data_IF_932890875443
#
_entry.id   IF_932890875443
#
_cell.length_a   1.000
_cell.length_b   1.000
_cell.length_c   1.000
_cell.angle_alpha   90.00
_cell.angle_beta   90.00
_cell.angle_gamma   90.00
#
_symmetry.space_group_name_H-M   'P 1'
#
loop_
_entity.id
_entity.type
_entity.pdbx_description
1 polymer ?
#
# COMPACT_ATOMS: atom_id res chain seq x y z
N UNK A 1 -71.51 37.63 -65.88
CA UNK A 1 -70.72 36.11 -66.86
C UNK A 1 -69.62 35.56 -66.17
N UNK A 2 -69.63 34.36 -65.11
CA UNK A 2 -68.68 33.97 -64.58
C UNK A 2 -67.95 32.94 -65.78
N UNK A 3 -67.14 32.49 -64.99
CA UNK A 3 -65.92 31.48 -65.23
C UNK A 3 -64.85 30.97 -63.89
N UNK A 4 -65.43 30.39 -62.60
CA UNK A 4 -64.97 29.96 -62.62
C UNK A 4 -64.52 28.49 -62.55
N UNK A 5 -62.56 28.27 -62.92
CA UNK A 5 -62.50 27.02 -63.38
C UNK A 5 -61.84 26.54 -62.32
N UNK A 6 -62.81 25.70 -61.72
CA UNK A 6 -62.01 24.38 -61.07
C UNK A 6 -60.54 23.64 -61.15
N UNK A 7 -59.97 24.15 -60.71
CA UNK A 7 -58.70 22.86 -61.03
C UNK A 7 -59.14 21.77 -60.30
N UNK A 8 -59.48 20.64 -61.36
CA UNK A 8 -59.48 19.25 -61.48
C UNK A 8 -58.20 18.68 -61.13
N UNK A 9 -57.85 18.58 -59.96
CA UNK A 9 -56.75 17.97 -59.78
C UNK A 9 -56.79 16.47 -60.84
N UNK A 10 -55.77 16.24 -61.77
CA UNK A 10 -56.27 15.16 -62.73
C UNK A 10 -54.88 14.09 -61.86
N UNK A 11 -55.82 13.02 -61.65
CA UNK A 11 -55.16 11.66 -60.90
C UNK A 11 -54.65 11.02 -61.98
N UNK A 12 -54.16 11.44 -62.84
CA UNK A 12 -53.45 10.99 -64.10
C UNK A 12 -52.36 9.90 -63.74
N UNK A 13 -51.79 10.11 -62.74
CA UNK A 13 -50.28 8.65 -62.42
C UNK A 13 -50.33 8.79 -60.75
N UNK A 14 -51.43 7.77 -60.17
CA UNK A 14 -51.10 6.77 -60.08
C UNK A 14 -50.79 5.77 -59.91
N UNK A 15 -48.87 5.65 -60.09
CA UNK A 15 -48.59 3.93 -60.42
C UNK A 15 -49.43 2.36 -59.82
N UNK A 16 -49.75 1.94 -61.12
CA UNK A 16 -50.47 0.52 -60.11
C UNK A 16 -49.12 0.27 -59.23
N UNK A 17 -49.19 0.54 -57.58
CA UNK A 17 -48.70 0.18 -56.95
C UNK A 17 -48.87 -1.59 -56.58
N UNK A 18 -47.91 -2.40 -57.06
CA UNK A 18 -48.23 -3.52 -56.76
C UNK A 18 -48.37 -3.94 -55.17
N UNK A 19 -49.42 -5.00 -55.34
CA UNK A 19 -49.45 -5.62 -53.42
C UNK A 19 -48.26 -5.59 -53.05
N UNK A 20 -47.36 -5.91 -53.83
CA UNK A 20 -45.96 -6.69 -53.21
C UNK A 20 -45.22 -5.34 -52.79
N UNK A 21 -44.64 -4.04 -53.55
CA UNK A 21 -44.63 -2.86 -53.10
C UNK A 21 -45.37 -2.32 -51.95
N UNK A 22 -46.67 -2.10 -52.24
CA UNK A 22 -47.46 -2.12 -50.43
C UNK A 22 -46.78 -2.30 -49.16
N UNK A 23 -46.72 -3.50 -49.47
CA UNK A 23 -46.12 -4.62 -48.38
C UNK A 23 -44.83 -4.42 -48.30
N UNK A 24 -43.81 -4.36 -49.04
CA UNK A 24 -42.63 -3.50 -48.80
C UNK A 24 -42.54 -2.54 -48.08
N UNK A 25 -43.08 -1.31 -48.68
CA UNK A 25 -43.43 0.10 -47.84
C UNK A 25 -43.91 0.24 -47.05
N UNK A 26 -44.66 -0.84 -46.30
CA UNK A 26 -45.60 -0.87 -44.52
C UNK A 26 -44.34 -1.58 -44.09
N UNK A 27 -43.34 -2.36 -44.62
CA UNK A 27 -42.61 -3.40 -43.81
C UNK A 27 -41.33 -2.21 -43.25
N UNK A 28 -41.08 -1.43 -44.45
CA UNK A 28 -39.76 -0.57 -44.27
C UNK A 28 -40.21 0.91 -43.39
N UNK A 29 -41.51 1.17 -42.85
CA UNK A 29 -42.47 2.20 -42.35
C UNK A 29 -41.99 1.39 -40.95
N UNK A 30 -42.70 0.36 -40.74
CA UNK A 30 -42.37 -0.70 -39.32
C UNK A 30 -40.82 -0.70 -38.59
N UNK A 31 -40.18 -0.74 -39.97
CA UNK A 31 -38.80 -1.22 -39.41
C UNK A 31 -38.24 0.56 -39.01
N UNK A 32 -38.50 1.18 -39.78
CA UNK A 32 -38.55 2.75 -39.55
C UNK A 32 -38.89 3.33 -38.11
N UNK A 33 -39.84 2.94 -37.72
CA UNK A 33 -40.29 3.21 -36.29
C UNK A 33 -39.48 2.45 -35.36
N UNK A 34 -39.57 0.94 -35.26
CA UNK A 34 -38.70 0.26 -34.89
C UNK A 34 -37.38 1.06 -34.33
N UNK A 35 -36.59 1.48 -35.47
CA UNK A 35 -35.28 1.92 -35.65
C UNK A 35 -35.52 3.62 -34.76
N UNK A 36 -36.41 4.74 -34.85
CA UNK A 36 -36.65 5.39 -34.05
C UNK A 36 -36.69 5.45 -32.89
N UNK A 37 -37.33 4.34 -32.50
CA UNK A 37 -37.86 3.51 -30.87
C UNK A 37 -36.44 3.30 -30.30
N UNK A 38 -35.22 3.02 -30.98
CA UNK A 38 -34.28 1.73 -30.64
C UNK A 38 -32.77 3.62 -30.73
N UNK A 39 -33.36 4.44 -31.61
CA UNK A 39 -32.68 5.64 -31.39
C UNK A 39 -32.93 6.44 -30.12
N UNK A 40 -34.09 6.71 -29.85
CA UNK A 40 -34.78 7.17 -28.90
C UNK A 40 -34.17 6.67 -27.25
N UNK A 41 -34.14 5.57 -27.30
CA UNK A 41 -34.04 4.68 -26.04
C UNK A 41 -32.24 4.69 -25.86
N UNK A 42 -31.64 5.13 -27.27
CA UNK A 42 -29.85 4.98 -27.21
C UNK A 42 -29.70 6.45 -26.67
N UNK A 43 -30.33 7.33 -27.14
CA UNK A 43 -30.17 8.91 -26.59
C UNK A 43 -30.42 9.13 -25.32
N UNK A 44 -31.84 8.51 -24.86
CA UNK A 44 -31.86 8.43 -23.29
C UNK A 44 -30.69 7.68 -22.70
N UNK A 45 -30.17 6.97 -22.40
CA UNK A 45 -28.90 6.49 -22.34
C UNK A 45 -27.48 7.13 -22.53
N UNK A 46 -27.66 7.77 -23.53
CA UNK A 46 -26.62 8.92 -23.61
C UNK A 46 -26.27 10.23 -23.19
N UNK A 47 -27.63 10.28 -22.40
CA UNK A 47 -27.85 11.47 -21.48
C UNK A 47 -27.25 11.14 -20.08
N UNK A 48 -28.12 9.87 -19.80
CA UNK A 48 -27.68 9.44 -18.47
C UNK A 48 -25.99 9.06 -17.98
N UNK A 49 -25.84 8.86 -19.10
CA UNK A 49 -24.53 8.60 -19.16
C UNK A 49 -23.41 10.02 -18.79
N UNK A 50 -23.94 11.22 -19.95
CA UNK A 50 -23.40 12.36 -20.33
C UNK A 50 -23.50 13.24 -18.38
N UNK A 51 -24.36 12.93 -17.79
CA UNK A 51 -25.13 13.57 -16.27
C UNK A 51 -23.85 12.91 -15.31
N UNK A 52 -23.73 11.69 -15.46
CA UNK A 52 -22.56 10.79 -14.70
C UNK A 52 -21.08 11.44 -15.17
N UNK A 53 -20.55 11.56 -15.92
CA UNK A 53 -19.77 12.05 -15.76
C UNK A 53 -19.03 12.72 -15.19
N UNK A 54 -20.17 14.01 -14.90
CA UNK A 54 -19.27 15.14 -14.33
C UNK A 54 -19.13 14.80 -12.65
N UNK A 55 -19.96 14.02 -12.77
CA UNK A 55 -20.11 13.55 -10.79
C UNK A 55 -19.06 12.42 -10.53
N UNK A 56 -19.21 11.83 -11.42
CA UNK A 56 -17.49 10.66 -11.20
C UNK A 56 -16.29 11.82 -11.51
N UNK A 57 -15.95 12.79 -12.66
CA UNK A 57 -14.72 13.83 -12.48
C UNK A 57 -14.80 14.61 -10.95
N UNK A 58 -15.81 14.95 -10.47
CA UNK A 58 -15.67 15.56 -9.47
C UNK A 58 -15.62 14.72 -8.05
N UNK A 59 -16.20 13.69 -8.13
CA UNK A 59 -15.47 12.36 -6.87
C UNK A 59 -13.89 12.02 -6.86
N UNK A 60 -13.47 11.98 -8.56
CA UNK A 60 -11.95 11.63 -8.81
C UNK A 60 -10.92 12.92 -8.45
N UNK A 61 -11.76 13.78 -8.63
CA UNK A 61 -10.41 15.33 -8.17
C UNK A 61 -10.73 15.40 -7.01
N UNK A 62 -11.80 14.81 -5.93
CA UNK A 62 -12.06 15.12 -4.09
C UNK A 62 -10.43 13.92 -3.82
N UNK A 63 -10.41 12.85 -4.49
CA UNK A 63 -9.65 11.57 -4.26
C UNK A 63 -8.10 12.43 -4.24
N UNK A 64 -8.02 12.91 -5.39
CA UNK A 64 -6.83 13.37 -6.20
C UNK A 64 -6.18 14.22 -5.26
N UNK A 65 -6.72 15.58 -4.35
CA UNK A 65 -6.66 16.32 -3.22
C UNK A 65 -6.04 15.79 -2.27
N UNK A 66 -6.67 14.50 -1.94
CA UNK A 66 -7.03 13.56 -0.68
C UNK A 66 -5.43 12.93 -0.57
N UNK A 67 -5.12 12.50 -1.71
CA UNK A 67 -3.62 11.79 -1.79
C UNK A 67 -2.34 12.88 -2.10
N UNK A 68 -2.72 13.89 -2.78
CA UNK A 68 -1.90 14.90 -2.40
C UNK A 68 -1.63 15.56 -0.88
N UNK A 69 -2.34 15.54 -0.61
CA UNK A 69 -2.60 15.69 1.21
C UNK A 69 -1.56 14.69 2.24
N UNK A 70 -2.01 13.74 1.75
CA UNK A 70 -1.48 12.38 2.23
C UNK A 70 -0.02 12.27 2.06
N UNK A 71 0.00 12.51 0.98
CA UNK A 71 1.64 12.82 0.31
C UNK A 71 2.62 13.91 1.25
N UNK A 72 2.04 15.12 1.40
CA UNK A 72 2.11 16.14 1.89
C UNK A 72 2.65 15.82 3.54
N UNK A 73 1.66 15.12 4.59
CA UNK A 73 1.85 14.75 5.63
C UNK A 73 3.29 13.44 5.71
N UNK A 74 3.01 12.84 4.80
CA UNK A 74 4.23 11.61 4.96
C UNK A 74 5.44 12.29 4.87
N UNK A 75 5.39 13.37 3.66
CA UNK A 75 6.76 14.49 3.74
C UNK A 75 6.93 14.96 4.83
N UNK A 76 6.51 15.52 5.49
CA UNK A 76 6.50 16.03 6.81
C UNK A 76 6.89 14.94 7.97
N UNK A 77 6.17 14.19 8.28
CA UNK A 77 6.76 13.16 8.97
C UNK A 77 8.35 11.96 8.43
N UNK A 78 8.42 12.17 7.31
CA UNK A 78 10.04 11.84 7.13
C UNK A 78 10.70 13.20 7.36
N UNK A 79 10.46 14.34 6.91
CA UNK A 79 11.21 15.29 7.48
C UNK A 79 11.62 15.18 9.15
N UNK A 80 10.74 15.52 9.58
CA UNK A 80 10.72 14.99 11.20
C UNK A 80 11.92 14.43 11.38
N UNK A 81 11.34 13.19 11.22
CA UNK A 81 12.51 11.43 11.24
C UNK A 81 13.72 11.85 10.61
N UNK A 82 13.95 12.31 9.76
CA UNK A 82 15.24 12.62 8.87
C UNK A 82 15.96 14.06 9.69
N UNK A 83 16.34 13.86 10.33
CA UNK A 83 17.56 14.99 11.51
C UNK A 83 18.66 14.57 11.20
N UNK A 84 19.46 14.58 9.93
CA UNK A 84 20.40 13.83 10.35
C UNK A 84 21.92 14.47 11.12
N UNK A 85 21.10 13.64 12.67
CA UNK A 85 22.45 13.56 13.37
C UNK A 85 23.81 13.69 12.56
N UNK A 86 24.38 14.71 12.07
CA UNK A 86 26.12 15.01 12.02
C UNK A 86 26.72 14.61 13.17
N UNK A 87 27.44 13.68 13.38
CA UNK A 87 28.42 13.12 14.48
C UNK A 87 29.63 14.03 14.53
N UNK A 88 30.15 14.82 15.22
CA UNK A 88 30.91 15.82 15.35
C UNK A 88 32.11 14.83 14.80
N UNK A 89 32.78 15.64 13.59
CA UNK A 89 33.76 14.90 12.96
C UNK A 89 34.84 14.15 13.50
N UNK A 90 35.45 14.50 14.77
CA UNK A 90 36.76 13.85 15.66
C UNK A 90 35.60 13.53 17.06
N UNK A 91 36.23 12.38 17.00
CA UNK A 91 35.69 11.45 18.62
C UNK A 91 35.87 12.90 19.36
N UNK A 92 35.22 12.20 20.50
CA UNK A 92 35.34 13.49 21.64
C UNK A 92 35.99 13.06 22.72
N UNK A 93 37.46 13.68 22.65
CA UNK A 93 38.59 13.25 23.38
C UNK A 93 37.87 12.88 24.48
N UNK A 94 38.07 11.36 24.85
CA UNK A 94 37.74 10.74 26.18
C UNK A 94 38.69 11.39 27.56
N UNK A 95 38.56 12.55 28.06
CA UNK A 95 38.80 12.95 29.01
C UNK A 95 38.36 12.09 30.05
N UNK A 96 39.95 11.40 30.36
CA UNK A 96 39.86 10.40 31.39
C UNK A 96 39.65 11.04 32.71
N UNK A 97 38.50 11.00 33.42
CA UNK A 97 37.81 11.23 34.41
C UNK A 97 37.20 9.89 34.88
N UNK A 98 38.34 9.47 36.02
CA UNK A 98 37.84 8.34 36.97
C UNK A 98 36.82 9.51 37.42
N UNK A 99 35.39 8.67 37.28
CA UNK A 99 34.19 8.99 38.12
C UNK A 99 33.55 8.02 38.48
N UNK A 100 33.72 7.67 39.62
CA UNK A 100 32.95 6.52 40.90
C UNK A 100 31.61 6.11 40.18
N UNK A 101 31.62 5.00 40.06
CA UNK A 101 30.39 4.19 39.98
C UNK A 101 29.21 4.90 40.33
N UNK A 102 28.06 5.45 39.38
CA UNK A 102 26.76 5.73 40.08
C UNK A 102 25.89 5.34 39.52
N UNK A 103 25.14 4.86 40.25
CA UNK A 103 23.57 3.67 40.41
C UNK A 103 23.09 4.20 39.13
N UNK A 104 22.94 2.67 38.07
CA UNK A 104 22.19 2.81 36.79
C UNK A 104 20.70 2.87 36.90
N UNK A 105 20.36 3.83 36.44
CA UNK A 105 19.11 4.67 35.99
C UNK A 105 18.64 3.50 35.40
N UNK A 106 17.62 2.91 34.85
CA UNK A 106 17.14 2.06 34.37
C UNK A 106 16.17 2.31 32.69
N UNK A 107 17.01 1.93 31.52
CA UNK A 107 15.83 1.83 30.13
C UNK A 107 17.08 2.06 29.51
N UNK A 108 18.26 2.66 29.29
CA UNK A 108 19.20 2.19 28.50
C UNK A 108 20.20 1.04 28.47
N UNK A 109 19.92 0.01 29.13
CA UNK A 109 21.15 -1.05 29.22
C UNK A 109 20.90 -1.67 27.50
N UNK A 110 20.35 -1.77 26.92
CA UNK A 110 20.03 -2.76 25.96
C UNK A 110 20.98 -2.60 24.44
N UNK A 111 21.04 -0.87 24.31
CA UNK A 111 21.95 -0.92 23.32
C UNK A 111 23.38 -0.65 23.90
N UNK A 112 23.55 -0.22 24.87
CA UNK A 112 25.09 -0.93 25.92
C UNK A 112 25.51 -1.98 25.85
N UNK A 113 24.76 -3.01 25.62
CA UNK A 113 25.26 -4.81 25.49
C UNK A 113 25.38 -5.12 24.17
N UNK A 114 25.35 -3.73 23.49
CA UNK A 114 25.28 -4.49 21.57
C UNK A 114 27.29 -3.81 21.10
N UNK A 115 28.55 -4.41 21.27
CA UNK A 115 29.18 -4.10 20.55
C UNK A 115 28.81 -3.25 18.85
N UNK A 116 28.92 -2.20 18.56
CA UNK A 116 27.85 -2.01 17.39
C UNK A 116 29.85 -2.13 16.74
N UNK A 117 30.58 -1.45 17.08
CA UNK A 117 31.79 -1.74 16.50
C UNK A 117 32.57 -2.98 15.70
N UNK A 118 31.74 -4.07 16.29
CA UNK A 118 32.51 -5.37 15.51
C UNK A 118 31.50 -5.76 14.71
N UNK A 119 30.18 -4.92 14.53
CA UNK A 119 29.16 -5.71 14.01
C UNK A 119 28.52 -4.77 12.72
N UNK A 120 28.37 -5.51 11.55
CA UNK A 120 27.29 -4.31 10.75
C UNK A 120 26.03 -5.47 10.76
N UNK A 121 25.21 -4.38 10.23
CA UNK A 121 23.60 -4.62 10.42
C UNK A 121 23.57 -5.49 8.82
N UNK A 122 24.67 -5.60 8.14
CA UNK A 122 24.72 -6.21 6.35
C UNK A 122 25.13 -7.27 6.76
N UNK A 123 26.08 -7.84 7.54
CA UNK A 123 26.63 -9.15 7.62
C UNK A 123 26.01 -9.98 8.26
N UNK A 124 24.93 -9.23 9.29
CA UNK A 124 24.28 -10.50 10.15
C UNK A 124 24.83 -10.38 11.71
N UNK A 125 24.25 -10.32 12.42
CA UNK A 125 24.41 -9.99 14.14
C UNK A 125 25.25 -11.63 14.55
N UNK A 126 26.79 -11.84 14.88
CA UNK A 126 26.93 -13.22 15.42
C UNK A 126 26.96 -13.15 17.40
N UNK A 127 26.38 -13.96 17.65
CA UNK A 127 26.13 -14.31 19.33
C UNK A 127 27.18 -14.95 19.61
N UNK A 128 27.96 -14.58 20.76
CA UNK A 128 28.34 -15.41 21.49
C UNK A 128 27.40 -15.87 22.89
N UNK A 129 27.38 -17.38 23.06
CA UNK A 129 26.48 -18.08 24.24
C UNK A 129 27.85 -18.02 25.25
N UNK A 130 27.71 -17.70 25.88
CA UNK A 130 28.43 -18.43 27.58
C UNK A 130 27.84 -19.92 28.01
N UNK A 131 28.70 -20.46 27.98
CA UNK A 131 28.86 -22.14 28.67
C UNK A 131 27.67 -22.11 30.25
N UNK A 132 26.62 -23.01 30.16
CA UNK A 132 25.98 -23.18 31.35
C UNK A 132 26.83 -23.48 32.46
N UNK A 133 25.96 -22.79 33.56
CA UNK A 133 26.98 -23.42 34.80
C UNK A 133 26.16 -25.17 35.17
N UNK A 134 27.35 -25.99 35.61
CA UNK A 134 27.04 -27.22 36.08
C UNK A 134 26.08 -27.04 36.65
N UNK A 135 25.32 -26.45 37.74
CA UNK A 135 24.30 -26.73 38.68
C UNK A 135 23.10 -25.73 38.05
N UNK A 136 23.20 -25.32 37.02
CA UNK A 136 21.96 -24.85 35.98
C UNK A 136 20.92 -26.36 36.45
N UNK A 137 19.67 -25.55 36.55
CA UNK A 137 18.37 -26.44 36.23
C UNK A 137 18.01 -26.61 34.89
N UNK A 138 17.28 -28.19 34.84
CA UNK A 138 16.63 -28.68 34.15
C UNK A 138 16.23 -27.59 32.93
N UNK A 139 15.54 -27.09 33.67
CA UNK A 139 14.41 -25.94 32.43
C UNK A 139 15.79 -25.05 31.56
N UNK A 140 16.54 -24.66 32.48
CA UNK A 140 17.64 -23.52 31.79
C UNK A 140 17.79 -24.45 31.12
N UNK A 141 18.95 -25.38 31.29
CA UNK A 141 19.52 -26.63 30.36
C UNK A 141 18.75 -26.62 28.94
N UNK A 142 17.39 -26.65 29.27
CA UNK A 142 16.34 -27.47 28.08
C UNK A 142 16.11 -25.66 27.34
N UNK A 143 16.38 -25.10 27.95
CA UNK A 143 15.95 -23.43 26.94
C UNK A 143 17.64 -23.35 26.24
N UNK A 144 18.30 -23.47 26.70
CA UNK A 144 19.63 -23.51 26.39
C UNK A 144 19.65 -23.65 24.77
N UNK A 145 19.71 -25.71 24.54
CA UNK A 145 19.51 -26.06 23.87
C UNK A 145 18.71 -25.25 22.50
N UNK A 146 17.37 -25.68 22.82
CA UNK A 146 16.91 -24.79 21.99
C UNK A 146 17.06 -23.70 21.74
N UNK A 147 17.49 -22.38 22.16
CA UNK A 147 17.82 -21.73 22.06
C UNK A 147 19.24 -21.45 20.82
N UNK A 148 20.13 -22.40 21.37
CA UNK A 148 21.21 -22.89 20.35
C UNK A 148 20.82 -23.52 18.60
N UNK A 149 19.47 -24.29 19.08
CA UNK A 149 18.95 -25.08 18.21
C UNK A 149 18.60 -24.12 16.83
N UNK A 150 17.69 -22.92 17.64
CA UNK A 150 16.73 -21.95 16.73
C UNK A 150 17.89 -21.03 16.14
N UNK A 151 18.97 -20.73 16.69
CA UNK A 151 20.02 -19.03 16.50
C UNK A 151 21.43 -20.11 15.91
N UNK A 152 21.47 -21.21 15.36
CA UNK A 152 22.50 -22.76 14.81
C UNK A 152 23.60 -21.49 14.28
N UNK A 153 22.84 -20.78 13.05
CA UNK A 153 23.51 -19.73 12.50
C UNK A 153 24.25 -18.48 12.69
N UNK A 154 24.20 -18.21 13.45
CA UNK A 154 24.23 -16.82 13.87
C UNK A 154 25.02 -16.99 15.24
N UNK A 155 25.49 -18.45 16.28
CA UNK A 155 26.23 -18.62 16.79
C UNK A 155 27.72 -18.87 16.73
N UNK A 156 28.59 -18.22 17.33
CA UNK A 156 30.19 -18.60 17.61
C UNK A 156 30.91 -18.79 18.97
N UNK A 157 31.85 -19.89 18.73
CA UNK A 157 32.53 -19.98 19.47
C UNK A 157 33.83 -19.13 20.19
N UNK A 158 34.31 -18.41 18.99
CA UNK A 158 34.91 -17.11 19.47
C UNK A 158 34.04 -15.57 19.64
N UNK A 159 34.91 -15.39 21.30
CA UNK A 159 34.02 -13.77 21.89
C UNK A 159 34.62 -12.90 21.03
N UNK A 160 36.00 -12.58 20.32
CA UNK A 160 36.31 -11.75 19.31
C UNK A 160 35.56 -11.49 18.43
N UNK A 161 34.55 -12.61 17.81
CA UNK A 161 33.72 -12.17 16.90
C UNK A 161 32.48 -11.98 16.79
N UNK A 162 32.20 -11.84 17.96
CA UNK A 162 30.79 -11.95 18.65
C UNK A 162 30.33 -10.20 18.61
N UNK A 163 29.12 -10.24 18.48
CA UNK A 163 28.15 -8.67 18.90
C UNK A 163 27.52 -9.26 19.87
N UNK A 164 27.43 -10.00 20.04
CA UNK A 164 25.92 -10.01 21.32
C UNK A 164 26.90 -11.59 22.63
N UNK A 165 26.26 -10.86 23.53
CA UNK A 165 26.83 -11.82 24.40
C UNK A 165 25.65 -12.45 25.16
N UNK A 166 25.30 -13.30 25.19
CA UNK A 166 24.20 -13.89 26.19
C UNK A 166 24.37 -14.92 26.80
N UNK A 167 24.21 -14.74 28.61
CA UNK A 167 24.26 -15.31 29.79
C UNK A 167 23.00 -15.55 30.16
N UNK A 168 23.14 -17.52 30.08
CA UNK A 168 21.52 -17.56 31.07
C UNK A 168 21.82 -17.51 32.53
N UNK A 169 20.86 -17.04 33.14
CA UNK A 169 21.16 -16.52 34.83
C UNK A 169 20.02 -17.52 34.75
N UNK A 170 20.45 -18.54 35.55
CA UNK A 170 19.34 -19.39 36.12
C UNK A 170 19.28 -18.82 37.68
N UNK A 171 18.28 -18.29 38.33
CA UNK A 171 18.43 -17.53 39.45
C UNK A 171 17.06 -19.23 40.54
N UNK A 172 17.85 -20.30 40.16
CA UNK A 172 17.74 -21.28 41.06
C UNK A 172 17.08 -20.74 42.56
N UNK A 173 15.50 -21.04 43.13
CA UNK A 173 15.17 -20.52 44.17
C UNK A 173 16.57 -21.14 45.46
N UNK A 174 17.03 -20.42 46.06
CA UNK A 174 17.43 -20.79 47.38
C UNK A 174 16.93 -21.68 48.37
N UNK A 175 16.50 -23.01 48.57
CA UNK A 175 16.27 -23.39 48.90
C UNK A 175 17.54 -24.59 49.66
#
# INVERSE_FOLDING_TARGET
>A
LPYSKTFECYDRFRPFVTNEEKRVFQSIRLEHVRLLEKFEQASEKLDAINKLIPIKEAELREIQILIKELDLLRREYSDKRSVQLKLPHSPLEENRRKESEKKFSNFNLFEESIDFSRCSITKGLKIFLYPLSKNSSKLAKRFYLEFQRQSFQRITSNPDNACLFIVFLDFGKEL
#
